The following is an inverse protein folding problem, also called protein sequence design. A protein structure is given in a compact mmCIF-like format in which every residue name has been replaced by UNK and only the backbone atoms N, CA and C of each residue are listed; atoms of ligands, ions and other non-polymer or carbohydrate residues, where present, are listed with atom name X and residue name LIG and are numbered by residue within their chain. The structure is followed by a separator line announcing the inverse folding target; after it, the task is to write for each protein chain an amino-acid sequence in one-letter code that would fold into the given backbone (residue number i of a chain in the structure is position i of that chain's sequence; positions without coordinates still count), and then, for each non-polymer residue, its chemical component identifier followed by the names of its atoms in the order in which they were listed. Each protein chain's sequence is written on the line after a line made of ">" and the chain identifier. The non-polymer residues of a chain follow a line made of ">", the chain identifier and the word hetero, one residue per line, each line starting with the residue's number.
data_IF_030071542132
#
_entry.id   IF_030071542132
#
_cell.length_a   1.000
_cell.length_b   1.000
_cell.length_c   1.000
_cell.angle_alpha   90.00
_cell.angle_beta   90.00
_cell.angle_gamma   90.00
#
_symmetry.space_group_name_H-M   'P 1'
#
loop_
_entity.id
_entity.type
_entity.pdbx_description
1 polymer ?
#
# COMPACT_ATOMS: atom_id res chain seq x y z
N UNK A 1 -4.33 -4.08 29.94
CA UNK A 1 -3.30 -4.77 28.73
C UNK A 1 -4.44 -4.62 27.56
N UNK A 2 -6.00 -4.59 27.73
CA UNK A 2 -6.69 -4.98 26.34
C UNK A 2 -7.57 -3.24 26.01
N UNK A 3 -7.19 -2.21 26.90
CA UNK A 3 -7.46 -1.19 26.23
C UNK A 3 -6.19 -0.51 25.11
N UNK A 4 -5.35 -0.94 25.47
CA UNK A 4 -4.17 -0.54 24.55
C UNK A 4 -4.33 -1.50 23.08
N UNK A 5 -5.00 -2.94 23.15
CA UNK A 5 -4.71 -3.21 22.31
C UNK A 5 -6.30 -2.55 21.43
N UNK A 6 -7.02 -2.01 22.11
CA UNK A 6 -8.48 -1.91 21.39
C UNK A 6 -7.94 -0.75 20.65
N UNK A 7 -7.23 0.15 21.33
CA UNK A 7 -6.73 1.54 20.94
C UNK A 7 -5.83 1.49 19.66
N UNK A 8 -4.69 0.20 20.03
CA UNK A 8 -3.79 -0.18 18.41
C UNK A 8 -4.48 -0.64 17.44
N UNK A 9 -5.63 -1.25 17.55
CA UNK A 9 -6.52 -1.80 16.36
C UNK A 9 -7.50 -0.38 15.71
N UNK A 10 -7.98 0.67 16.67
CA UNK A 10 -8.37 1.45 16.40
C UNK A 10 -7.59 2.56 15.27
N UNK A 11 -6.89 2.53 15.61
CA UNK A 11 -5.36 3.64 15.59
C UNK A 11 -4.48 3.18 14.34
N UNK A 12 -4.70 1.64 13.76
CA UNK A 12 -4.06 1.46 12.50
C UNK A 12 -3.92 1.68 11.54
N UNK A 13 -3.15 2.58 10.37
CA UNK A 13 -3.37 3.32 9.70
C UNK A 13 -4.27 2.22 8.27
N UNK A 14 -5.09 3.11 7.67
CA UNK A 14 -6.22 2.59 6.64
C UNK A 14 -5.40 2.46 5.26
N UNK A 15 -4.32 3.27 5.10
CA UNK A 15 -3.72 3.38 4.08
C UNK A 15 -2.43 2.57 4.03
N UNK A 16 -2.27 1.79 2.82
CA UNK A 16 -1.25 0.91 2.36
C UNK A 16 -0.22 1.51 2.64
N UNK A 17 -0.13 3.31 1.62
CA UNK A 17 0.85 3.72 1.82
C UNK A 17 1.60 4.10 2.78
N UNK A 18 1.19 4.25 4.15
CA UNK A 18 1.32 4.59 5.19
C UNK A 18 3.18 3.47 5.64
N UNK A 19 2.68 2.13 5.11
CA UNK A 19 3.55 1.27 5.64
C UNK A 19 4.40 0.80 4.40
N UNK A 20 4.71 1.91 3.35
CA UNK A 20 5.69 1.45 2.29
C UNK A 20 7.30 1.99 2.67
N UNK A 21 7.84 2.23 3.79
CA UNK A 21 8.35 2.89 4.77
C UNK A 21 8.78 2.31 5.90
N UNK A 22 9.53 2.44 6.68
CA UNK A 22 9.87 1.38 7.97
C UNK A 22 9.34 2.96 8.95
N UNK A 23 8.34 2.27 9.30
CA UNK A 23 7.77 3.43 10.22
C UNK A 23 8.18 3.63 11.60
N UNK A 24 8.44 4.72 11.94
CA UNK A 24 8.94 5.61 13.42
C UNK A 24 7.97 5.75 15.09
N UNK A 25 8.91 5.51 16.00
CA UNK A 25 8.08 6.21 17.02
C UNK A 25 7.21 7.23 16.65
N UNK A 26 7.45 8.17 16.07
CA UNK A 26 6.86 9.29 16.01
C UNK A 26 5.46 9.84 15.10
N UNK A 27 5.73 8.36 14.05
CA UNK A 27 4.72 8.03 13.02
C UNK A 27 4.01 7.72 13.71
N UNK A 28 3.86 6.59 14.44
CA UNK A 28 3.11 5.52 15.60
C UNK A 28 3.06 6.32 16.64
N UNK A 29 2.89 6.97 17.33
CA UNK A 29 2.56 7.97 18.54
C UNK A 29 1.33 8.62 17.52
N UNK A 30 1.47 9.45 16.80
CA UNK A 30 0.86 10.33 15.84
C UNK A 30 -0.77 9.74 15.63
N UNK A 31 -0.59 8.05 15.18
CA UNK A 31 -1.70 7.53 15.39
C UNK A 31 -2.42 7.05 16.60
N UNK A 32 -1.64 6.45 17.27
CA UNK A 32 -2.25 5.68 18.97
C UNK A 32 -2.70 7.30 19.61
N UNK A 33 -2.15 8.29 19.28
CA UNK A 33 -2.19 9.48 20.76
C UNK A 33 -3.03 10.05 19.75
N UNK A 34 -3.55 10.30 18.60
CA UNK A 34 -4.10 11.63 17.83
C UNK A 34 -5.03 12.32 19.16
N UNK A 35 -5.56 11.74 19.49
CA UNK A 35 -6.97 12.65 20.44
C UNK A 35 -6.00 13.08 21.89
N UNK A 36 -5.52 12.12 22.63
CA UNK A 36 -4.19 12.90 23.54
C UNK A 36 -3.93 14.42 23.01
N UNK A 37 -2.35 14.02 21.71
CA UNK A 37 -2.12 15.21 21.01
C UNK A 37 -3.07 16.43 20.64
N UNK A 38 -3.97 16.08 20.34
CA UNK A 38 -5.15 17.29 20.15
C UNK A 38 -5.52 17.87 20.94
N UNK A 39 -5.84 17.57 21.79
CA UNK A 39 -6.58 17.35 23.65
C UNK A 39 -5.30 18.62 24.45
N UNK A 40 -3.91 18.20 23.83
CA UNK A 40 -2.84 18.84 24.77
C UNK A 40 -2.45 20.08 23.93
N UNK A 41 -2.56 19.95 22.59
CA UNK A 41 -2.91 20.87 21.34
C UNK A 41 -3.94 22.19 22.03
N UNK A 42 -4.84 22.04 22.15
CA UNK A 42 -5.95 23.11 22.70
C UNK A 42 -5.86 23.28 23.83
N UNK A 43 -5.15 22.54 24.65
CA UNK A 43 -5.19 23.09 26.48
C UNK A 43 -3.88 24.42 26.55
N UNK A 44 -2.95 23.54 26.06
CA UNK A 44 -1.75 24.65 25.28
C UNK A 44 -1.84 25.94 24.59
N UNK A 45 -3.00 25.78 23.64
CA UNK A 45 -3.49 27.18 22.51
C UNK A 45 -4.64 27.77 23.66
N UNK A 46 -4.99 27.51 24.65
CA UNK A 46 -5.54 28.08 25.58
C UNK A 46 -5.54 28.61 26.17
N UNK A 47 -4.36 28.29 26.93
CA UNK A 47 -3.36 29.12 27.69
C UNK A 47 -2.81 30.05 27.09
N UNK A 48 -2.10 30.51 26.04
CA UNK A 48 -1.29 31.32 25.51
C UNK A 48 -2.55 32.10 24.89
N UNK A 49 -4.14 32.27 25.18
CA UNK A 49 -5.37 33.24 24.38
C UNK A 49 -5.21 32.90 23.53
N UNK A 50 -4.65 31.77 22.61
CA UNK A 50 -4.10 31.84 21.01
C UNK A 50 -4.99 30.97 20.91
N UNK A 51 -6.49 30.85 20.05
CA UNK A 51 -7.49 29.47 19.51
C UNK A 51 -7.28 29.59 17.87
N UNK A 52 -6.73 27.97 17.75
CA UNK A 52 -6.62 27.45 16.32
C UNK A 52 -5.59 27.88 15.46
N UNK A 53 -4.16 28.53 16.12
CA UNK A 53 -3.11 28.92 15.42
C UNK A 53 -2.10 27.13 15.07
N UNK A 54 -2.66 27.54 13.62
CA UNK A 54 -2.05 26.13 13.07
C UNK A 54 -0.55 25.99 13.38
N UNK A 55 0.44 27.42 13.14
CA UNK A 55 1.29 27.65 13.75
C UNK A 55 2.12 27.37 14.86
N UNK A 56 1.33 26.34 16.13
CA UNK A 56 1.75 26.24 17.04
C UNK A 56 1.43 24.67 17.08
N UNK A 57 0.85 23.68 16.28
CA UNK A 57 0.32 22.25 16.45
C UNK A 57 1.13 21.54 16.59
N UNK A 58 2.34 21.80 15.79
CA UNK A 58 3.31 20.60 15.18
C UNK A 58 4.58 20.56 16.64
N UNK A 59 4.40 21.87 17.04
CA UNK A 59 5.57 22.11 18.59
C UNK A 59 4.85 21.38 19.43
N UNK A 60 3.88 21.91 20.03
CA UNK A 60 2.96 20.94 20.98
C UNK A 60 2.80 19.60 20.81
N UNK A 61 2.75 19.35 19.64
CA UNK A 61 2.54 17.55 19.63
C UNK A 61 4.41 16.89 19.67
N UNK A 62 5.29 17.65 19.13
CA UNK A 62 6.17 17.52 19.40
C UNK A 62 6.47 17.50 21.69
N UNK A 63 6.37 18.59 21.48
CA UNK A 63 6.19 18.58 22.77
C UNK A 63 5.36 17.48 23.84
N UNK A 64 4.56 17.30 23.43
CA UNK A 64 3.32 15.85 24.12
C UNK A 64 4.19 14.50 23.73
N UNK A 65 5.11 14.68 22.88
CA UNK A 65 5.82 13.17 22.57
C UNK A 65 6.63 12.81 23.27
N UNK A 66 7.64 14.33 23.80
CA UNK A 66 8.82 14.39 24.31
C UNK A 66 8.73 13.93 25.68
N UNK A 67 7.28 14.13 26.32
CA UNK A 67 6.96 13.98 27.80
C UNK A 67 5.99 12.85 27.91
N UNK A 68 5.87 12.15 26.89
CA UNK A 68 5.31 10.87 26.74
C UNK A 68 6.09 9.84 27.86
N UNK A 69 4.99 9.08 28.88
CA UNK A 69 5.32 8.56 30.07
C UNK A 69 5.94 7.12 29.19
N UNK A 70 6.49 6.37 30.19
CA UNK A 70 7.47 5.23 30.12
C UNK A 70 6.37 3.76 29.38
N UNK A 71 5.09 4.16 30.14
CA UNK A 71 3.99 3.08 29.46
C UNK A 71 4.08 3.29 27.90
N UNK A 72 3.25 4.78 27.55
CA UNK A 72 2.98 5.30 25.95
C UNK A 72 3.84 5.16 25.55
N UNK A 73 5.34 4.66 25.90
CA UNK A 73 6.75 4.86 24.86
C UNK A 73 6.31 3.06 24.87
N UNK A 74 6.38 2.21 25.50
CA UNK A 74 6.47 0.86 25.77
C UNK A 74 5.40 0.78 24.48
N UNK A 75 4.02 1.11 24.72
CA UNK A 75 2.80 0.81 23.65
C UNK A 75 3.03 1.96 22.30
N UNK A 76 4.22 2.66 22.21
CA UNK A 76 4.39 2.88 20.43
C UNK A 76 5.46 2.08 20.11
N UNK A 77 6.34 1.61 21.32
CA UNK A 77 6.97 0.69 20.36
C UNK A 77 6.54 -0.80 20.14
N UNK A 78 6.13 -1.20 21.01
CA UNK A 78 5.04 -2.59 20.95
C UNK A 78 4.43 -2.40 19.54
N UNK A 79 3.32 -1.38 19.02
CA UNK A 79 2.80 -1.05 17.83
C UNK A 79 3.78 -0.60 16.76
N UNK A 80 4.76 -0.34 16.89
CA UNK A 80 5.52 -0.44 15.82
C UNK A 80 6.21 -1.72 15.16
N UNK A 81 6.51 -2.63 16.61
CA UNK A 81 7.17 -3.62 15.88
C UNK A 81 6.38 -4.34 14.94
N UNK A 82 4.67 -4.64 15.64
CA UNK A 82 3.98 -5.37 15.13
C UNK A 82 3.28 -4.45 13.77
N UNK A 83 3.28 -3.18 13.52
CA UNK A 83 3.02 -2.48 12.07
C UNK A 83 4.09 -2.42 11.33
N UNK A 84 5.12 -2.72 11.74
CA UNK A 84 6.33 -3.21 10.41
C UNK A 84 6.24 -4.53 10.42
N UNK A 85 6.13 -5.62 10.93
CA UNK A 85 6.26 -6.98 10.82
C UNK A 85 4.94 -7.57 9.78
N UNK A 86 4.05 -7.07 10.62
CA UNK A 86 2.43 -6.83 9.75
C UNK A 86 1.76 -6.60 8.41
N UNK A 87 2.37 -5.50 8.25
CA UNK A 87 2.15 -3.94 7.80
C UNK A 87 0.83 -4.02 7.64
N UNK A 88 0.25 -3.46 6.21
CA UNK A 88 -1.02 -3.17 6.16
C UNK A 88 -1.98 -4.26 6.23
N UNK A 89 -3.55 -4.29 6.56
CA UNK A 89 -3.99 -5.62 6.35
C UNK A 89 -4.70 -5.61 5.24
N UNK A 90 -4.53 -7.24 4.86
CA UNK A 90 -4.78 -7.75 3.43
C UNK A 90 -5.82 -6.98 2.88
N UNK A 91 -6.61 -6.63 3.15
CA UNK A 91 -7.97 -6.19 2.41
C UNK A 91 -7.15 -4.53 1.62
N UNK A 92 -6.77 -3.96 2.51
CA UNK A 92 -6.24 -2.47 2.40
C UNK A 92 -5.05 -2.96 1.27
N UNK A 93 -4.28 -3.90 1.42
CA UNK A 93 -3.25 -4.10 0.25
C UNK A 93 -3.97 -4.42 -0.71
N UNK A 94 -4.63 -4.98 -1.09
CA UNK A 94 -5.41 -5.64 -2.33
C UNK A 94 -6.23 -4.17 -2.61
N UNK A 95 -6.66 -3.80 -2.25
CA UNK A 95 -7.55 -2.50 -2.47
C UNK A 95 -6.20 -1.63 -3.53
N UNK A 96 -4.88 -0.78 -2.40
CA UNK A 96 -4.18 -0.06 -2.50
C UNK A 96 -3.38 -0.77 -4.01
N UNK A 97 -3.50 -2.22 -4.13
CA UNK A 97 -2.72 -3.16 -5.53
C UNK A 97 -3.88 -2.91 -6.39
N UNK A 98 -4.97 -3.22 -5.66
CA UNK A 98 -6.07 -2.48 -7.17
C UNK A 98 -5.95 -1.44 -7.89
N UNK A 99 -6.17 -0.20 -6.72
CA UNK A 99 -5.95 0.79 -7.43
C UNK A 99 -4.75 1.88 -8.15
N UNK A 100 -3.57 1.02 -7.95
CA UNK A 100 -2.60 1.23 -8.52
C UNK A 100 -2.00 0.52 -9.83
N UNK A 101 -2.83 -0.55 -9.98
CA UNK A 101 -2.04 -1.57 -10.74
C UNK A 101 -1.93 -1.19 -12.01
N UNK A 102 -2.89 -0.39 -12.36
CA UNK A 102 -2.70 0.40 -14.39
C UNK A 102 -1.56 1.33 -14.10
N UNK A 103 -1.43 2.28 -12.87
CA UNK A 103 -0.45 3.16 -13.30
C UNK A 103 1.00 2.21 -12.84
N UNK A 104 1.01 1.49 -12.11
CA UNK A 104 2.68 0.79 -12.21
C UNK A 104 2.54 0.02 -13.65
N UNK A 105 1.81 -0.64 -14.22
CA UNK A 105 1.73 -1.42 -15.44
C UNK A 105 2.25 -0.32 -16.38
N UNK A 106 1.62 0.93 -16.23
CA UNK A 106 1.49 1.82 -17.48
C UNK A 106 3.01 2.62 -17.44
N UNK A 107 3.60 2.70 -16.01
CA UNK A 107 4.69 3.55 -15.95
C UNK A 107 6.21 2.33 -16.19
N UNK A 108 5.32 1.06 -15.87
CA UNK A 108 7.18 -0.18 -16.54
C UNK A 108 6.93 -0.28 -18.16
N UNK A 109 5.60 -0.49 -18.39
CA UNK A 109 5.54 -0.79 -19.99
C UNK A 109 6.20 0.36 -20.98
N UNK A 110 5.86 2.25 -19.95
CA UNK A 110 6.76 3.17 -20.35
C UNK A 110 8.31 2.98 -20.86
N UNK A 111 8.71 2.49 -19.36
CA UNK A 111 9.96 2.45 -19.32
C UNK A 111 11.07 1.28 -20.18
N UNK A 112 10.48 0.24 -20.76
CA UNK A 112 10.37 -1.27 -21.58
C UNK A 112 10.68 -0.57 -23.07
N UNK A 113 9.56 0.34 -23.07
CA UNK A 113 9.29 0.71 -24.30
C UNK A 113 10.24 1.89 -24.98
N UNK A 114 10.69 2.41 -23.99
CA UNK A 114 12.03 3.96 -24.17
C UNK A 114 13.12 3.38 -24.34
N UNK A 115 13.37 2.03 -23.50
CA UNK A 115 14.54 1.12 -23.65
C UNK A 115 14.50 0.66 -24.51
N UNK A 116 13.89 -0.10 -25.38
CA UNK A 116 13.50 -1.39 -26.23
C UNK A 116 13.19 -1.15 -27.34
N UNK A 117 12.28 0.31 -26.93
CA UNK A 117 11.72 0.81 -28.60
C UNK A 117 10.76 -0.28 -29.29
N UNK A 118 10.05 -1.00 -28.14
CA UNK A 118 9.13 -2.26 -28.53
C UNK A 118 7.50 -1.69 -27.81
N UNK A 119 6.41 -2.47 -28.67
CA UNK A 119 4.81 -2.84 -27.97
C UNK A 119 5.20 -3.87 -26.84
N UNK A 120 4.95 -3.46 -25.76
CA UNK A 120 4.58 -4.56 -24.46
C UNK A 120 3.30 -4.92 -24.65
N UNK A 121 3.21 -6.32 -24.39
CA UNK A 121 2.08 -7.04 -24.19
C UNK A 121 2.38 -7.67 -22.84
N UNK A 122 1.45 -7.98 -21.82
CA UNK A 122 1.70 -8.73 -20.69
C UNK A 122 0.41 -9.65 -20.23
N UNK A 123 0.61 -10.70 -19.32
CA UNK A 123 -0.74 -11.24 -19.13
C UNK A 123 -0.35 -10.80 -17.17
N UNK A 124 -1.08 -10.37 -16.46
CA UNK A 124 -0.89 -9.59 -14.94
C UNK A 124 -2.18 -10.40 -14.18
N UNK A 125 -1.70 -11.38 -13.05
CA UNK A 125 -2.28 -11.61 -11.94
C UNK A 125 -1.93 -11.25 -10.71
N UNK A 126 -3.47 -10.64 -10.13
CA UNK A 126 -3.52 -10.00 -8.64
C UNK A 126 -4.43 -10.50 -7.62
N UNK A 127 -4.15 -10.51 -6.49
CA UNK A 127 -5.61 -11.01 -5.53
C UNK A 127 -6.44 -9.69 -6.02
N UNK A 128 -7.42 -9.95 -6.68
CA UNK A 128 -8.88 -8.94 -6.10
C UNK A 128 -9.50 -8.51 -5.10
N UNK A 129 -9.18 -9.20 -4.20
CA UNK A 129 -10.35 -8.97 -2.39
C UNK A 129 -9.11 -9.99 -1.80
N UNK A 130 -9.28 -9.98 -0.45
CA UNK A 130 -8.68 -10.88 0.68
C UNK A 130 -9.13 -11.93 0.55
N UNK A 131 -9.85 -12.36 -0.07
CA UNK A 131 -11.17 -13.68 -0.07
C UNK A 131 -10.40 -14.78 -1.38
N UNK A 132 -9.11 -14.35 -1.46
CA UNK A 132 -8.34 -15.11 -2.66
C UNK A 132 -8.14 -15.56 -4.32
N UNK A 133 -9.67 -14.61 -4.56
CA UNK A 133 -9.82 -14.74 -5.92
C UNK A 133 -8.70 -14.00 -6.52
N UNK A 134 -8.06 -14.36 -7.36
CA UNK A 134 -7.49 -13.95 -8.17
C UNK A 134 -7.58 -13.34 -9.49
N UNK A 135 -7.22 -12.10 -10.49
CA UNK A 135 -7.77 -11.42 -11.16
C UNK A 135 -6.65 -11.60 -12.18
N UNK A 136 -6.92 -12.07 -13.64
CA UNK A 136 -5.77 -12.30 -14.40
C UNK A 136 -6.22 -11.44 -15.43
N UNK A 137 -5.31 -10.52 -16.02
CA UNK A 137 -5.62 -9.55 -16.96
C UNK A 137 -4.55 -9.50 -17.94
N UNK A 138 -5.08 -9.13 -19.31
CA UNK A 138 -4.01 -8.90 -20.18
C UNK A 138 -3.62 -7.06 -20.19
N UNK A 139 -2.75 -6.69 -20.06
CA UNK A 139 -2.36 -5.23 -20.07
C UNK A 139 -1.13 -5.62 -21.27
N UNK A 140 -1.32 -4.32 -22.63
CA UNK A 140 -1.06 -3.93 -23.94
C UNK A 140 -0.92 -2.29 -23.32
N UNK A 141 0.19 -1.94 -23.85
CA UNK A 141 1.25 -0.41 -24.10
C UNK A 141 0.18 0.16 -25.55
N UNK A 142 -0.04 1.12 -25.38
CA UNK A 142 -0.23 1.64 -26.18
C UNK A 142 0.77 2.36 -27.57
N UNK A 143 0.55 2.18 -28.87
CA UNK A 143 1.53 2.14 -29.77
C UNK A 143 1.44 3.81 -29.84
N UNK A 144 3.03 4.18 -29.93
CA UNK A 144 3.41 5.97 -30.23
C UNK A 144 2.79 6.55 -31.11
N UNK A 145 3.13 5.60 -32.48
CA UNK A 145 2.70 5.71 -33.93
C UNK A 145 1.73 5.24 -34.47
N UNK A 146 0.55 5.77 -34.58
CA UNK A 146 -0.49 5.18 -35.01
C UNK A 146 -0.08 5.12 -36.41
N UNK A 147 0.62 6.19 -37.53
CA UNK A 147 0.84 6.21 -38.52
C UNK A 147 1.49 5.30 -39.74
N UNK A 148 2.42 4.33 -38.87
CA UNK A 148 3.10 3.07 -39.32
C UNK A 148 2.40 2.17 -38.61
N UNK A 149 2.69 1.64 -39.98
CA UNK A 149 2.03 -0.36 -39.95
C UNK A 149 3.66 -0.58 -39.87
N UNK A 150 4.08 -0.96 -38.45
CA UNK A 150 4.99 -2.06 -38.55
C UNK A 150 4.13 -3.45 -38.65
N UNK A 151 4.37 -4.15 -39.70
CA UNK A 151 3.79 -5.34 -39.71
C UNK A 151 3.51 -6.32 -38.76
N UNK A 152 2.54 -6.22 -38.42
CA UNK A 152 1.89 -7.15 -37.82
C UNK A 152 1.60 -8.45 -37.62
N UNK A 153 2.74 -9.58 -37.64
CA UNK A 153 2.53 -10.93 -37.36
C UNK A 153 1.50 -11.16 -36.34
N UNK A 154 0.09 -10.89 -36.73
CA UNK A 154 -0.69 -11.17 -35.70
C UNK A 154 -1.12 -12.52 -35.15
N UNK A 155 -0.72 -13.28 -35.89
CA UNK A 155 -1.79 -15.30 -36.19
C UNK A 155 -0.76 -15.30 -35.04
N UNK A 156 0.36 -15.57 -34.35
CA UNK A 156 0.81 -16.48 -33.39
C UNK A 156 1.33 -15.50 -32.05
N UNK A 157 0.25 -14.33 -32.60
CA UNK A 157 0.41 -13.06 -31.04
C UNK A 157 -0.85 -13.84 -30.39
N UNK A 158 -2.58 -13.98 -31.20
CA UNK A 158 -3.45 -14.28 -30.76
C UNK A 158 -3.50 -15.46 -30.30
N UNK A 159 -3.13 -16.54 -30.72
CA UNK A 159 -3.08 -17.95 -29.71
C UNK A 159 -1.94 -18.27 -28.82
N UNK A 160 -1.29 -17.49 -28.42
CA UNK A 160 -0.22 -16.96 -27.53
C UNK A 160 -0.97 -16.26 -26.28
N UNK A 161 -1.77 -15.44 -26.53
CA UNK A 161 -2.73 -14.33 -25.66
C UNK A 161 -4.24 -15.48 -25.33
N UNK A 162 -4.63 -16.71 -26.08
CA UNK A 162 -5.87 -17.22 -25.92
C UNK A 162 -5.38 -18.13 -24.85
N UNK A 163 -3.86 -18.93 -25.46
CA UNK A 163 -4.18 -20.28 -24.58
C UNK A 163 -2.88 -19.94 -23.15
N UNK A 164 -2.00 -18.91 -23.89
CA UNK A 164 -1.24 -18.14 -22.76
C UNK A 164 -1.91 -18.01 -21.60
N UNK A 165 -3.01 -17.08 -21.75
CA UNK A 165 -3.70 -16.77 -20.63
C UNK A 165 -4.31 -17.63 -19.48
N UNK A 166 -4.92 -18.56 -20.22
CA UNK A 166 -5.29 -19.98 -19.14
C UNK A 166 -4.23 -20.54 -18.07
N UNK A 167 -2.75 -20.84 -19.42
CA UNK A 167 -2.23 -21.35 -18.65
C UNK A 167 -1.38 -20.22 -17.56
N UNK A 168 -1.49 -19.16 -17.60
CA UNK A 168 -0.49 -18.15 -16.53
C UNK A 168 -1.82 -17.86 -16.04
N UNK A 169 -2.81 -17.91 -15.63
CA UNK A 169 -4.29 -18.46 -14.53
C UNK A 169 -3.87 -19.62 -13.90
N UNK A 170 -3.58 -20.54 -14.78
CA UNK A 170 -3.35 -21.53 -13.61
C UNK A 170 -1.98 -21.46 -13.16
N UNK A 171 -1.08 -21.41 -13.61
CA UNK A 171 0.34 -21.33 -13.11
C UNK A 171 0.26 -20.16 -11.63
N UNK A 172 -0.65 -19.22 -11.51
CA UNK A 172 -1.41 -17.71 -10.90
C UNK A 172 -1.46 -18.59 -9.86
N UNK A 173 -2.22 -19.62 -10.19
CA UNK A 173 -3.40 -20.06 -8.82
C UNK A 173 -2.68 -20.76 -8.08
N UNK A 174 -1.36 -21.76 -8.64
CA UNK A 174 -0.26 -22.32 -7.97
C UNK A 174 0.47 -21.58 -7.43
N UNK A 175 1.05 -20.15 -7.63
CA UNK A 175 2.13 -19.28 -7.34
C UNK A 175 1.42 -18.38 -6.05
N UNK A 176 0.64 -18.19 -6.39
CA UNK A 176 -0.36 -17.22 -5.24
C UNK A 176 -0.84 -18.41 -4.20
N UNK A 177 -1.32 -19.32 -4.19
CA UNK A 177 -1.85 -20.25 -3.04
C UNK A 177 -1.29 -21.71 -3.47
N UNK A 178 0.32 -22.29 -3.35
CA UNK A 178 1.18 -22.82 -3.17
C UNK A 178 0.13 -23.67 -2.19
N UNK A 179 -0.47 -25.06 -3.49
CA UNK A 179 -1.50 -26.23 -2.38
C UNK A 179 0.50 -26.59 -1.41
N UNK A 180 0.23 -26.47 0.17
CA UNK A 180 0.78 -27.34 0.87
C UNK A 180 0.69 -29.09 0.63
N UNK A 181 1.47 -29.58 -0.79
CA UNK A 181 0.80 -31.00 -1.13
C UNK A 181 2.78 -31.55 -0.15
N UNK A 182 2.89 -31.40 0.89
CA UNK A 182 3.69 -31.93 1.63
C UNK A 182 3.19 -32.19 2.71
N UNK A 183 2.51 -33.58 2.93
CA UNK A 183 2.51 -34.35 4.20
C UNK A 183 3.55 -34.90 4.36
#
# INVERSE_FOLDING_TARGET
>A
MEAAKEREALARPKEASFYKKVLTDWDVAQKLFKKEMDEYDKAQQAKKGTSHAIRYRTAHAREWFNNMSQEQKKEVEDAKKKWNEEGALEEIQANYRRNKLKKTLDDFSEQIRRTMGCRVVMLVSHKKKADQTLSVTLHESQPQNVKKNFSGSSDGIKEWVSTGFEFFAEWSKMEFYPTNLDN
#
